data_IF_648339420632
#
_entry.id   IF_648339420632
#
_cell.length_a   1.000
_cell.length_b   1.000
_cell.length_c   1.000
_cell.angle_alpha   90.00
_cell.angle_beta   90.00
_cell.angle_gamma   90.00
#
_symmetry.space_group_name_H-M   'P 1'
#
loop_
_entity.id
_entity.type
_entity.pdbx_description
1 polymer ?
#
# COMPACT_ATOMS: atom_id res chain seq x y z
N UNK A 1 2.65 24.81 -3.63
CA UNK A 1 2.11 24.05 -5.09
C UNK A 1 0.85 23.72 -4.65
N UNK A 2 -0.10 24.56 -5.51
CA UNK A 2 -1.35 24.66 -5.22
C UNK A 2 -1.54 23.75 -5.99
N UNK A 3 -2.50 22.29 -6.67
CA UNK A 3 -2.45 21.36 -7.24
C UNK A 3 -3.33 22.21 -8.40
N UNK A 4 -2.25 22.68 -9.67
CA UNK A 4 -3.52 23.42 -10.87
C UNK A 4 -3.79 22.38 -11.91
N UNK A 5 -4.07 20.79 -11.18
CA UNK A 5 -4.23 19.56 -12.24
C UNK A 5 -5.97 19.82 -12.47
N UNK A 6 -6.93 20.73 -11.49
CA UNK A 6 -8.25 20.68 -12.06
C UNK A 6 -8.72 21.45 -13.21
N UNK A 7 -8.16 22.62 -13.69
CA UNK A 7 -8.81 23.83 -14.32
C UNK A 7 -9.10 23.22 -15.55
N UNK A 8 -7.79 22.28 -16.72
CA UNK A 8 -7.98 21.80 -17.42
C UNK A 8 -9.19 20.30 -17.65
N UNK A 9 -9.69 19.81 -16.66
CA UNK A 9 -10.36 19.08 -16.45
C UNK A 9 -11.72 19.05 -16.02
N UNK A 10 -12.28 20.59 -15.68
CA UNK A 10 -13.77 21.05 -15.29
C UNK A 10 -13.86 21.58 -16.55
N UNK A 11 -12.80 21.90 -18.00
CA UNK A 11 -13.05 22.63 -18.96
C UNK A 11 -13.75 21.87 -20.19
N UNK A 12 -13.53 20.77 -19.66
CA UNK A 12 -13.71 19.67 -21.39
C UNK A 12 -14.94 18.90 -20.64
N UNK A 13 -15.48 19.32 -19.38
CA UNK A 13 -16.55 18.95 -19.04
C UNK A 13 -18.26 20.54 -19.21
N UNK A 14 -17.61 21.23 -20.05
CA UNK A 14 -18.92 22.39 -20.15
C UNK A 14 -19.04 22.76 -19.06
N UNK A 15 -18.57 22.49 -17.91
CA UNK A 15 -18.79 23.23 -16.79
C UNK A 15 -19.02 24.73 -16.55
N UNK A 16 -19.78 25.19 -16.19
CA UNK A 16 -19.87 27.33 -16.45
C UNK A 16 -18.65 27.55 -15.33
N UNK A 17 -17.97 28.70 -15.76
CA UNK A 17 -17.11 29.46 -14.86
C UNK A 17 -17.31 29.53 -13.61
N UNK A 18 -18.76 29.87 -13.54
CA UNK A 18 -19.49 30.26 -12.26
C UNK A 18 -19.39 29.08 -11.33
N UNK A 19 -19.73 27.82 -11.96
CA UNK A 19 -19.27 26.68 -11.08
C UNK A 19 -17.74 26.01 -10.50
N UNK A 20 -16.74 26.42 -11.81
CA UNK A 20 -15.20 26.37 -11.23
C UNK A 20 -14.87 26.93 -10.47
N UNK A 21 -15.51 28.61 -10.17
CA UNK A 21 -14.64 29.21 -8.98
C UNK A 21 -15.44 28.64 -7.80
N UNK A 22 -16.97 28.42 -7.51
CA UNK A 22 -17.60 27.88 -6.33
C UNK A 22 -16.78 26.31 -6.15
N UNK A 23 -16.63 25.58 -7.08
CA UNK A 23 -15.88 23.88 -6.58
C UNK A 23 -14.71 24.22 -6.38
N UNK A 24 -13.82 25.46 -6.17
CA UNK A 24 -12.37 25.70 -5.96
C UNK A 24 -11.96 26.77 -4.89
N UNK A 25 -13.35 26.79 -4.37
CA UNK A 25 -13.53 26.46 -2.66
C UNK A 25 -13.38 25.85 -1.37
N UNK A 26 -12.20 25.22 -2.17
CA UNK A 26 -11.14 24.66 -0.76
C UNK A 26 -10.84 25.18 -0.11
N UNK A 27 -10.86 25.18 1.43
CA UNK A 27 -11.19 26.40 2.74
C UNK A 27 -9.45 26.47 2.39
N UNK A 28 -8.79 27.56 2.40
CA UNK A 28 -7.60 28.02 2.71
C UNK A 28 -7.09 27.53 3.72
N UNK A 29 -5.64 27.22 3.90
CA UNK A 29 -4.80 26.89 4.89
C UNK A 29 -4.96 27.81 6.23
N UNK A 30 -5.05 28.64 5.65
CA UNK A 30 -5.42 29.76 7.22
C UNK A 30 -7.33 30.21 7.61
N UNK A 31 -8.17 29.49 6.76
CA UNK A 31 -8.88 29.54 7.25
C UNK A 31 -9.12 28.07 7.87
N UNK A 32 -8.54 26.86 7.39
CA UNK A 32 -8.52 25.45 8.50
C UNK A 32 -8.18 25.83 9.83
N UNK A 33 -6.92 26.53 9.77
CA UNK A 33 -6.30 27.11 11.10
C UNK A 33 -7.38 28.29 11.82
N UNK A 34 -8.27 28.96 11.49
CA UNK A 34 -8.71 29.87 12.40
C UNK A 34 -10.11 28.97 12.76
N UNK A 35 -10.45 27.86 11.97
CA UNK A 35 -11.78 26.81 12.04
C UNK A 35 -11.32 25.97 13.32
N UNK A 36 -10.00 25.67 13.50
CA UNK A 36 -9.62 24.87 14.35
C UNK A 36 -8.95 25.49 15.27
N UNK A 37 -8.73 26.75 15.26
CA UNK A 37 -8.41 27.37 16.43
C UNK A 37 -9.98 27.95 17.20
N UNK A 38 -10.90 28.02 16.47
CA UNK A 38 -11.93 28.44 16.92
C UNK A 38 -12.67 27.48 17.52
N UNK A 39 -12.81 26.24 17.22
CA UNK A 39 -13.20 24.98 18.00
C UNK A 39 -12.69 24.42 19.07
N UNK A 40 -10.90 24.74 19.47
CA UNK A 40 -10.36 24.23 20.43
C UNK A 40 -10.78 25.63 21.18
N UNK A 41 -10.93 26.33 21.03
CA UNK A 41 -11.44 27.77 22.46
C UNK A 41 -12.74 27.21 22.68
N UNK A 42 -13.80 26.62 21.63
CA UNK A 42 -15.42 26.20 22.14
C UNK A 42 -14.70 25.10 22.72
N UNK A 43 -14.23 23.84 22.72
CA UNK A 43 -13.72 22.78 23.44
C UNK A 43 -13.27 23.21 25.11
N UNK A 44 -12.54 24.31 24.67
CA UNK A 44 -12.38 24.65 25.96
C UNK A 44 -13.12 25.09 26.99
N UNK A 45 -14.11 26.02 26.65
CA UNK A 45 -15.14 27.13 27.44
C UNK A 45 -16.74 25.51 27.57
N UNK A 46 -16.46 24.67 26.81
CA UNK A 46 -17.98 23.81 27.10
C UNK A 46 -16.94 22.01 27.10
N UNK A 47 -16.63 21.62 27.91
CA UNK A 47 -15.74 20.37 27.95
C UNK A 47 -16.81 19.34 28.12
N UNK A 48 -17.83 19.37 28.49
CA UNK A 48 -18.45 18.47 28.82
C UNK A 48 -19.34 18.32 27.25
N UNK A 49 -19.90 19.45 26.69
CA UNK A 49 -20.72 19.53 25.59
C UNK A 49 -19.39 18.59 24.41
N UNK A 50 -18.19 18.96 24.21
CA UNK A 50 -17.23 18.62 23.53
C UNK A 50 -17.40 17.15 23.57
N UNK A 51 -16.92 16.71 25.12
CA UNK A 51 -17.10 15.25 25.02
C UNK A 51 -17.98 14.45 24.39
N UNK A 52 -19.53 15.35 24.87
CA UNK A 52 -21.02 14.58 24.25
C UNK A 52 -21.24 14.41 22.54
N UNK A 53 -20.14 15.46 22.12
CA UNK A 53 -19.82 15.93 20.53
C UNK A 53 -19.32 14.86 20.13
N UNK A 54 -18.13 14.43 20.68
CA UNK A 54 -17.09 13.34 20.45
C UNK A 54 -17.47 11.97 20.47
N UNK A 55 -18.12 11.69 21.56
CA UNK A 55 -18.77 10.60 21.64
C UNK A 55 -20.03 10.28 20.53
N UNK A 56 -20.98 11.39 20.34
CA UNK A 56 -21.72 11.11 19.02
C UNK A 56 -20.94 11.24 18.05
N UNK A 57 -20.10 12.04 17.37
CA UNK A 57 -19.30 11.67 16.57
C UNK A 57 -18.86 10.17 15.69
N UNK A 58 -17.99 9.68 17.42
CA UNK A 58 -17.47 8.17 17.05
C UNK A 58 -18.57 7.45 16.50
N UNK A 59 -19.78 6.93 17.84
CA UNK A 59 -21.19 6.53 17.67
C UNK A 59 -21.42 6.56 16.54
N UNK A 60 -21.70 7.64 15.54
CA UNK A 60 -22.16 8.07 14.40
C UNK A 60 -21.27 7.05 13.44
N UNK A 61 -19.87 7.99 13.10
CA UNK A 61 -19.27 7.44 12.72
C UNK A 61 -18.69 5.38 12.61
N UNK A 62 -18.91 5.02 13.97
CA UNK A 62 -18.61 3.83 13.66
C UNK A 62 -19.61 2.88 13.05
N UNK A 63 -20.93 3.26 13.73
CA UNK A 63 -21.97 2.46 13.15
C UNK A 63 -22.56 3.16 11.54
N UNK A 64 -22.06 4.44 10.89
CA UNK A 64 -21.95 4.30 9.52
C UNK A 64 -21.11 3.40 8.85
N UNK A 65 -19.90 3.30 9.16
CA UNK A 65 -19.25 2.73 8.84
C UNK A 65 -19.25 0.84 8.81
N UNK A 66 -19.56 0.57 9.78
CA UNK A 66 -19.90 -0.80 9.87
C UNK A 66 -21.52 -1.47 8.90
N UNK A 67 -21.82 -0.22 9.02
CA UNK A 67 -23.25 -0.47 7.89
C UNK A 67 -22.89 -0.17 6.52
N UNK A 68 -21.39 0.77 6.04
CA UNK A 68 -21.26 0.28 4.90
C UNK A 68 -20.31 -0.83 4.73
N UNK A 69 -19.62 -1.19 5.76
CA UNK A 69 -18.77 -2.64 5.54
C UNK A 69 -19.68 -3.51 5.84
N UNK A 70 -20.84 -4.01 6.04
CA UNK A 70 -21.66 -4.82 6.10
C UNK A 70 -22.38 -4.94 4.81
N UNK A 71 -22.42 -4.06 4.20
CA UNK A 71 -23.38 -3.45 3.13
C UNK A 71 -22.24 -4.26 1.34
N UNK A 72 -21.17 -3.68 1.79
CA UNK A 72 -19.86 -4.50 0.75
C UNK A 72 -19.97 -5.63 1.11
N UNK A 73 -19.62 -5.97 2.35
CA UNK A 73 -19.84 -7.65 2.96
C UNK A 73 -20.66 -8.41 2.13
N UNK A 74 -21.84 -7.81 2.14
CA UNK A 74 -23.08 -8.70 1.92
C UNK A 74 -23.14 -8.48 0.35
N UNK A 75 -22.92 -7.13 -0.53
CA UNK A 75 -22.44 -7.14 -1.76
C UNK A 75 -21.36 -8.28 -2.28
N UNK A 76 -20.07 -8.31 -1.52
CA UNK A 76 -19.30 -9.52 -1.67
C UNK A 76 -19.36 -10.99 -1.75
N UNK A 77 -20.25 -11.17 -0.79
CA UNK A 77 -20.78 -12.58 -0.51
C UNK A 77 -22.04 -11.93 -1.23
N UNK A 78 -22.66 -11.80 -1.48
CA UNK A 78 -23.60 -12.09 -2.84
C UNK A 78 -23.28 -12.52 -4.27
N UNK A 79 -21.99 -11.51 -4.32
CA UNK A 79 -21.00 -11.73 -6.07
C UNK A 79 -20.42 -12.89 -5.69
N UNK A 80 -19.94 -13.28 -4.85
CA UNK A 80 -19.32 -14.88 -4.21
C UNK A 80 -20.17 -16.10 -4.88
N UNK A 81 -21.33 -15.54 -4.63
CA UNK A 81 -22.76 -16.73 -4.44
C UNK A 81 -23.05 -16.97 -5.96
N UNK A 82 -22.94 -15.91 -6.94
CA UNK A 82 -23.72 -16.26 -7.98
C UNK A 82 -23.01 -14.78 -9.31
N UNK A 83 -22.31 -14.46 -8.87
CA UNK A 83 -21.14 -14.16 -10.23
C UNK A 83 -19.98 -15.07 -10.43
N UNK A 84 -19.72 -16.16 -9.74
CA UNK A 84 -19.13 -17.30 -9.58
C UNK A 84 -17.82 -16.86 -10.61
N UNK A 85 -16.85 -16.21 -9.23
CA UNK A 85 -15.54 -16.75 -9.10
C UNK A 85 -15.40 -17.77 -8.52
N UNK A 86 -15.01 -18.38 -8.97
CA UNK A 86 -14.28 -19.76 -8.64
C UNK A 86 -13.40 -19.13 -7.64
N UNK A 87 -13.92 -19.47 -6.25
CA UNK A 87 -12.76 -19.32 -5.29
C UNK A 87 -11.05 -19.89 -5.86
N UNK A 88 -11.24 -21.10 -6.56
CA UNK A 88 -9.89 -21.52 -6.82
C UNK A 88 -9.25 -21.14 -8.14
N UNK A 89 -10.13 -20.51 -9.13
CA UNK A 89 -9.54 -19.04 -10.30
C UNK A 89 -8.91 -18.14 -9.13
N UNK A 90 -9.59 -17.28 -7.96
CA UNK A 90 -8.63 -16.67 -7.58
C UNK A 90 -7.34 -16.60 -6.71
N UNK A 91 -7.69 -17.84 -6.22
CA UNK A 91 -6.66 -18.39 -5.40
C UNK A 91 -5.52 -18.40 -6.21
N UNK A 92 -5.53 -19.63 -7.37
CA UNK A 92 -4.94 -20.44 -8.09
C UNK A 92 -3.77 -18.81 -8.96
N UNK A 93 -4.96 -17.91 -9.50
CA UNK A 93 -4.00 -16.36 -9.80
C UNK A 93 -3.03 -15.53 -8.78
N UNK A 94 -3.65 -15.71 -7.58
CA UNK A 94 -2.44 -15.15 -6.53
C UNK A 94 -1.32 -16.22 -6.34
N UNK A 95 -1.33 -17.39 -6.43
CA UNK A 95 -0.11 -18.34 -5.90
C UNK A 95 0.65 -17.76 -7.34
N UNK A 96 0.10 -18.02 -8.75
CA UNK A 96 0.41 -18.07 -10.20
C UNK A 96 1.69 -16.87 -10.17
N UNK A 97 0.56 -15.40 -9.51
CA UNK A 97 1.22 -14.12 -9.21
C UNK A 97 2.56 -14.37 -8.50
N UNK A 98 2.66 -14.62 -7.42
CA UNK A 98 3.47 -15.55 -6.18
C UNK A 98 4.69 -15.56 -6.93
N UNK A 99 4.38 -16.38 -7.47
CA UNK A 99 5.39 -17.38 -8.47
C UNK A 99 6.42 -16.98 -9.21
N UNK A 100 5.82 -15.72 -10.15
CA UNK A 100 6.07 -14.94 -11.42
C UNK A 100 6.88 -13.68 -10.82
N UNK A 101 5.97 -13.27 -9.92
CA UNK A 101 6.90 -12.16 -8.96
C UNK A 101 8.16 -12.40 -8.82
N UNK A 102 8.75 -13.83 -7.90
CA UNK A 102 9.86 -14.35 -7.30
C UNK A 102 10.83 -14.70 -8.81
N UNK A 103 9.84 -14.93 -9.72
CA UNK A 103 10.88 -15.51 -10.61
C UNK A 103 11.56 -13.98 -11.42
N UNK A 104 10.91 -12.94 -11.54
CA UNK A 104 11.10 -11.85 -12.07
C UNK A 104 12.11 -11.07 -11.12
N UNK A 105 11.88 -11.20 -9.38
CA UNK A 105 12.71 -10.15 -8.50
C UNK A 105 14.03 -11.29 -8.62
N UNK A 106 13.97 -12.58 -8.82
CA UNK A 106 15.62 -13.53 -8.46
C UNK A 106 15.53 -12.80 -10.42
N UNK A 107 15.35 -12.98 -11.19
CA UNK A 107 16.00 -12.30 -12.78
C UNK A 107 16.93 -10.64 -12.06
N UNK A 108 16.30 -9.68 -11.65
CA UNK A 108 16.44 -8.44 -11.44
C UNK A 108 17.68 -8.55 -10.58
N UNK A 109 17.76 -9.36 -9.63
CA UNK A 109 19.37 -9.74 -8.94
C UNK A 109 20.23 -10.14 -9.44
N UNK A 110 20.07 -10.69 -10.87
CA UNK A 110 20.96 -11.60 -11.37
C UNK A 110 21.43 -10.42 -12.43
N UNK A 111 20.41 -9.56 -13.18
CA UNK A 111 21.05 -8.89 -14.04
C UNK A 111 21.51 -7.48 -13.41
N UNK A 112 21.52 -7.44 -12.27
CA UNK A 112 21.74 -6.15 -11.71
C UNK A 112 21.06 -4.77 -12.10
N UNK A 113 19.56 -5.00 -12.13
CA UNK A 113 18.44 -3.96 -12.52
C UNK A 113 17.77 -2.96 -11.76
N UNK A 114 17.52 -1.98 -11.90
CA UNK A 114 16.07 -1.46 -11.33
C UNK A 114 16.23 -1.09 -9.80
N UNK A 115 17.82 -0.64 -9.59
CA UNK A 115 18.53 0.23 -8.53
C UNK A 115 18.18 1.42 -8.10
N UNK A 116 17.78 1.55 -6.79
CA UNK A 116 17.14 2.68 -6.56
C UNK A 116 18.13 3.84 -6.27
N UNK A 117 18.45 5.21 -6.77
CA UNK A 117 19.44 6.24 -6.81
C UNK A 117 18.80 6.34 -4.88
N UNK A 118 18.13 6.08 -4.33
CA UNK A 118 18.20 6.43 -2.74
C UNK A 118 18.93 5.79 -1.92
N UNK A 119 19.06 4.81 -2.46
CA UNK A 119 19.74 3.74 -1.60
C UNK A 119 21.36 3.96 -1.87
N UNK A 120 21.85 5.17 -2.54
CA UNK A 120 23.52 5.63 -2.55
C UNK A 120 23.68 5.96 -1.52
N UNK A 121 24.72 6.21 -1.20
CA UNK A 121 25.72 7.16 -0.39
C UNK A 121 26.04 8.21 -1.28
N UNK A 122 26.66 9.67 -0.56
CA UNK A 122 26.92 10.59 -1.13
C UNK A 122 28.66 10.36 -1.89
N UNK A 123 29.13 9.11 -1.51
CA UNK A 123 29.97 8.78 -2.71
C UNK A 123 29.08 8.23 -4.02
N UNK A 124 29.00 7.05 -4.08
CA UNK A 124 28.38 6.73 -4.72
C UNK A 124 27.49 7.38 -5.82
N UNK A 125 26.65 8.08 -5.38
CA UNK A 125 26.24 9.32 -6.07
C UNK A 125 26.61 9.85 -6.93
N UNK A 126 28.02 10.59 -6.65
CA UNK A 126 29.35 10.82 -6.98
C UNK A 126 29.44 10.18 -8.46
N UNK A 127 29.60 8.88 -7.95
CA UNK A 127 29.76 7.72 -9.17
C UNK A 127 29.03 7.02 -9.79
N UNK A 128 27.47 7.19 -9.34
CA UNK A 128 26.65 7.25 -10.56
C UNK A 128 26.38 8.12 -11.32
N UNK A 129 26.58 9.43 -11.24
CA UNK A 129 26.44 10.76 -11.93
C UNK A 129 27.73 10.74 -12.76
N UNK A 130 28.48 9.80 -12.81
CA UNK A 130 29.54 9.87 -13.59
C UNK A 130 29.56 8.60 -14.36
N UNK A 131 28.21 7.70 -14.51
CA UNK A 131 28.09 6.28 -14.78
C UNK A 131 27.95 6.46 -16.41
N UNK A 132 27.90 7.30 -17.01
CA UNK A 132 27.57 8.15 -18.32
C UNK A 132 28.80 8.26 -19.14
N UNK A 133 30.19 8.16 -18.53
CA UNK A 133 31.35 7.79 -18.92
C UNK A 133 31.69 6.51 -19.21
N UNK A 134 31.82 6.02 -20.01
CA UNK A 134 32.13 4.77 -21.01
C UNK A 134 33.15 3.45 -19.85
N UNK A 135 34.02 4.37 -19.19
CA UNK A 135 34.57 3.98 -18.36
C UNK A 135 34.34 3.19 -16.92
N UNK A 136 33.00 3.92 -16.48
CA UNK A 136 32.53 3.88 -15.31
C UNK A 136 32.32 1.78 -14.78
N UNK A 137 33.96 1.39 -14.20
CA UNK A 137 34.06 0.02 -13.45
C UNK A 137 33.15 0.36 -12.39
N UNK A 138 32.40 -0.96 -12.49
CA UNK A 138 31.61 -1.68 -11.70
C UNK A 138 30.92 -0.95 -10.42
N UNK A 139 29.98 -0.81 -10.03
CA UNK A 139 29.01 -0.14 -8.98
C UNK A 139 29.62 -1.36 -7.96
N UNK A 140 29.78 -0.05 -6.54
CA UNK A 140 30.02 -0.46 -5.66
C UNK A 140 29.32 -2.24 -5.29
N UNK A 141 30.63 -3.22 -4.63
CA UNK A 141 30.02 -4.46 -3.61
C UNK A 141 29.19 -4.09 -3.15
N UNK A 142 29.39 -3.35 -2.51
CA UNK A 142 28.74 -3.23 -1.08
C UNK A 142 27.02 -2.35 -1.45
N UNK A 143 26.90 -1.76 -2.39
CA UNK A 143 25.72 -1.30 -2.80
C UNK A 143 25.06 -2.49 -3.17
N UNK A 144 25.51 -2.92 -4.13
CA UNK A 144 24.55 -4.34 -4.65
C UNK A 144 24.08 -5.65 -3.59
N UNK A 145 25.12 -5.57 -2.52
CA UNK A 145 24.87 -6.44 -1.75
C UNK A 145 23.35 -5.39 -0.33
N UNK A 146 23.39 -4.49 -0.58
CA UNK A 146 22.09 -3.88 0.09
C UNK A 146 21.05 -3.98 -0.63
N UNK A 147 21.00 -3.78 -1.89
CA UNK A 147 20.04 -3.82 -2.84
C UNK A 147 19.80 -5.31 -2.79
N UNK A 148 20.61 -6.23 -2.99
CA UNK A 148 20.16 -7.42 -2.90
C UNK A 148 19.52 -8.37 -1.71
N UNK A 149 20.07 -8.09 -0.42
CA UNK A 149 19.40 -7.89 0.74
C UNK A 149 17.98 -7.35 1.27
N UNK A 150 17.80 -6.12 0.14
CA UNK A 150 16.06 -6.09 -0.31
C UNK A 150 15.68 -7.00 -0.98
N UNK A 151 15.95 -7.08 -2.13
CA UNK A 151 15.17 -8.51 -2.80
C UNK A 151 15.03 -9.21 -2.05
N UNK A 152 15.65 -9.94 -1.43
CA UNK A 152 15.56 -11.25 -0.65
C UNK A 152 14.75 -10.98 0.06
N UNK A 153 14.52 -9.82 1.00
CA UNK A 153 13.14 -9.78 1.96
C UNK A 153 12.00 -9.85 0.95
N UNK A 154 11.85 -9.10 0.06
CA UNK A 154 11.20 -9.07 -1.09
C UNK A 154 10.60 -10.74 -0.83
N UNK A 155 11.43 -11.64 -1.70
CA UNK A 155 11.64 -12.89 -2.24
C UNK A 155 10.89 -13.27 -1.04
N UNK A 156 11.13 -13.67 0.01
CA UNK A 156 10.62 -14.25 1.25
C UNK A 156 9.28 -14.20 1.51
N UNK A 157 8.78 -12.90 1.58
CA UNK A 157 7.82 -12.38 1.34
C UNK A 157 6.61 -12.99 0.33
N UNK A 158 6.81 -12.82 -0.65
CA UNK A 158 6.27 -13.88 -1.67
C UNK A 158 5.86 -15.49 -1.56
N UNK A 159 7.41 -15.88 -1.26
CA UNK A 159 7.61 -17.39 -0.53
C UNK A 159 6.53 -17.40 0.73
N UNK A 160 6.22 -16.61 1.54
CA UNK A 160 5.85 -16.76 2.47
C UNK A 160 4.12 -16.78 2.32
N UNK A 161 3.34 -16.93 1.19
CA UNK A 161 2.11 -16.23 0.44
C UNK A 161 1.87 -17.80 0.25
N UNK A 162 3.11 -18.32 -0.67
CA UNK A 162 3.13 -19.74 -1.24
C UNK A 162 2.76 -20.91 -0.20
N UNK A 163 3.63 -20.64 0.65
CA UNK A 163 3.67 -21.64 1.73
C UNK A 163 2.39 -21.40 2.72
N UNK A 164 1.64 -20.41 3.09
CA UNK A 164 0.28 -20.46 3.52
C UNK A 164 -0.85 -21.21 2.77
N UNK A 165 -0.84 -21.42 1.64
CA UNK A 165 -1.82 -22.11 0.96
C UNK A 165 -1.47 -23.79 1.19
N UNK A 166 -0.06 -23.91 1.62
CA UNK A 166 0.08 -25.00 2.08
C UNK A 166 -0.04 -25.50 3.19
N UNK A 167 -0.41 -24.45 4.40
CA UNK A 167 -0.82 -24.97 6.09
C UNK A 167 -1.69 -25.86 6.07
N UNK A 168 -3.01 -25.75 5.43
CA UNK A 168 -4.01 -26.56 5.30
C UNK A 168 -4.29 -28.16 4.47
N UNK A 169 -3.08 -28.51 3.82
CA UNK A 169 -2.65 -29.31 3.21
C UNK A 169 -2.32 -30.72 3.43
N UNK A 170 -1.74 -31.04 4.51
CA UNK A 170 -1.38 -32.26 4.49
C UNK A 170 -0.69 -32.51 6.39
N UNK A 171 -1.97 -33.18 6.87
CA UNK A 171 -1.25 -33.97 8.15
C UNK A 171 -2.58 -35.02 7.92
N UNK A 172 -2.37 -36.46 7.58
CA UNK A 172 -3.42 -37.80 7.94
C UNK A 172 -3.90 -37.55 9.42
N UNK A 173 -3.26 -36.88 10.22
CA UNK A 173 -3.55 -36.72 11.44
C UNK A 173 -4.64 -35.20 12.44
N UNK A 174 -5.84 -35.42 12.48
CA UNK A 174 -6.38 -34.37 13.09
C UNK A 174 -6.01 -33.33 12.65
N UNK A 175 -6.66 -32.65 11.93
CA UNK A 175 -6.41 -30.85 11.87
C UNK A 175 -6.56 -30.02 13.52
N UNK A 176 -5.01 -29.41 13.45
CA UNK A 176 -5.03 -28.77 14.80
C UNK A 176 -4.88 -26.80 13.93
N UNK A 177 -6.26 -26.75 14.62
CA UNK A 177 -7.06 -24.83 14.47
C UNK A 177 -5.72 -24.16 14.55
N UNK A 178 -5.40 -24.44 15.96
CA UNK A 178 -4.67 -23.03 16.74
C UNK A 178 -3.25 -22.64 16.48
N UNK A 179 -2.66 -24.16 15.98
CA UNK A 179 -1.24 -24.31 15.29
C UNK A 179 -1.05 -23.88 14.00
N UNK A 180 -2.16 -24.17 13.55
CA UNK A 180 -2.33 -23.48 11.54
C UNK A 180 -2.51 -22.02 12.12
N UNK A 181 -3.18 -21.48 12.60
CA UNK A 181 -3.51 -20.24 12.62
C UNK A 181 -2.51 -19.59 13.35
N UNK A 182 -1.80 -19.51 14.25
CA UNK A 182 -0.08 -19.51 14.67
C UNK A 182 0.33 -19.38 13.43
N UNK A 183 0.73 -20.38 12.46
CA UNK A 183 1.54 -20.47 11.63
C UNK A 183 1.28 -19.33 10.56
N UNK A 184 -0.34 -19.26 9.96
CA UNK A 184 -0.89 -18.57 9.37
C UNK A 184 -0.47 -17.33 9.80
N UNK A 185 -0.82 -16.90 10.79
CA UNK A 185 -0.11 -15.29 11.45
C UNK A 185 1.39 -15.03 11.05
N UNK A 186 2.13 -16.03 11.31
CA UNK A 186 3.56 -15.73 11.41
C UNK A 186 3.86 -15.48 9.55
N UNK A 187 3.41 -16.41 8.93
CA UNK A 187 3.61 -16.45 7.55
C UNK A 187 2.96 -14.91 6.66
N UNK A 188 1.75 -14.34 7.44
CA UNK A 188 1.13 -13.17 7.12
C UNK A 188 1.92 -11.96 7.18
N UNK A 189 2.15 -12.26 8.63
CA UNK A 189 3.31 -10.97 9.11
C UNK A 189 4.96 -10.96 8.18
N UNK A 190 5.46 -11.93 7.46
CA UNK A 190 6.59 -12.58 6.87
C UNK A 190 6.42 -11.63 5.40
N UNK A 191 4.78 -12.01 4.75
CA UNK A 191 4.14 -11.53 3.14
C UNK A 191 4.33 -9.92 3.34
N UNK A 192 3.74 -9.49 4.81
CA UNK A 192 3.31 -7.97 4.71
C UNK A 192 4.67 -7.50 4.51
N UNK A 193 5.57 -8.01 5.37
CA UNK A 193 6.56 -7.21 5.55
C UNK A 193 8.06 -7.36 4.23
N UNK A 194 7.41 -7.96 3.29
CA UNK A 194 7.87 -8.06 1.94
C UNK A 194 7.24 -7.20 1.39
N UNK A 195 5.83 -7.06 1.41
CA UNK A 195 5.03 -6.67 0.34
C UNK A 195 5.43 -4.68 0.34
N UNK A 196 5.45 -4.32 1.77
CA UNK A 196 6.05 -3.00 2.56
C UNK A 196 6.90 -2.59 1.31
N UNK A 197 8.08 -3.25 1.53
CA UNK A 197 9.69 -3.09 0.49
C UNK A 197 9.30 -3.27 -0.84
N UNK A 198 8.47 -4.21 -1.37
CA UNK A 198 7.51 -4.49 -2.72
C UNK A 198 7.42 -3.34 -3.09
N UNK A 199 6.68 -2.89 -2.67
CA UNK A 199 5.42 -1.39 -2.46
C UNK A 199 5.98 -0.02 -2.94
N UNK A 200 7.30 -0.22 -1.68
CA UNK A 200 8.11 0.90 -1.29
C UNK A 200 9.14 0.90 -2.68
N UNK A 201 9.80 -0.15 -3.67
CA UNK A 201 10.35 0.18 -4.12
C UNK A 201 9.81 -0.46 -4.85
N UNK A 202 8.74 -0.63 -5.89
CA UNK A 202 8.17 -0.99 -7.11
C UNK A 202 8.28 -0.28 -8.33
N UNK A 203 8.78 0.94 -8.42
CA UNK A 203 9.26 1.80 -9.60
C UNK A 203 10.70 1.40 -9.63
N UNK A 204 11.42 1.39 -8.86
CA UNK A 204 12.57 0.72 -9.15
C UNK A 204 13.07 -0.29 -9.98
N UNK A 205 11.98 -1.39 -9.70
CA UNK A 205 12.03 -2.44 -10.18
C UNK A 205 11.93 -2.86 -11.80
N UNK A 206 11.40 -1.52 -12.20
CA UNK A 206 11.02 -1.74 -13.88
C UNK A 206 11.30 -0.41 -14.45
N UNK A 207 12.20 0.47 -13.76
CA UNK A 207 13.54 1.23 -14.18
C UNK A 207 14.60 0.64 -14.92
#
# INVERSE_FOLDING_TARGET
MKVTLGKKFLKQMNVSDKEVEEKQNGFSLEDLKKKWAAEKRWNKKHPILANIKYAWWKVRYGIWITLDDMKYTIKWGFQRMFRGYDDPMVWSYWSENAKLNIKIIKHLRKIHCGYPIILLNKKEEKQWNLRWNKDSKKLDINYNKRWNDILDKMIKGWEAILKEDNVFLKTKEKYDHTKSEIKRKELLKIFNDGMILYTRWYRSLWD
#
